data_IF_314478101021
#
_entry.id   IF_314478101021
#
_cell.length_a   1.000
_cell.length_b   1.000
_cell.length_c   1.000
_cell.angle_alpha   90.00
_cell.angle_beta   90.00
_cell.angle_gamma   90.00
#
_symmetry.space_group_name_H-M   'P 1'
#
loop_
_entity.id
_entity.type
_entity.pdbx_description
1 polymer ?
#
# COMPACT_ATOMS: atom_id res chain seq x y z
N UNK A 1 -26.58 -4.19 24.16
CA UNK A 1 -26.46 -3.34 22.95
C UNK A 1 -25.21 -2.74 22.84
N UNK A 2 -24.30 -3.60 21.94
CA UNK A 2 -22.85 -3.10 21.49
C UNK A 2 -22.44 -1.69 21.29
N UNK A 3 -22.08 -0.90 22.61
CA UNK A 3 -21.62 0.55 22.24
C UNK A 3 -21.14 0.37 21.12
N UNK A 4 -21.18 1.35 20.05
CA UNK A 4 -20.72 2.27 18.63
C UNK A 4 -19.95 2.37 19.29
N UNK A 5 -18.59 1.90 18.64
CA UNK A 5 -16.97 2.79 18.54
C UNK A 5 -16.85 3.50 17.09
N UNK A 6 -16.28 4.49 17.30
CA UNK A 6 -15.75 5.48 16.66
C UNK A 6 -15.01 4.71 15.56
N UNK A 7 -14.56 4.59 14.21
CA UNK A 7 -13.56 4.21 14.01
C UNK A 7 -12.39 4.98 13.87
N UNK A 8 -11.46 4.58 14.50
CA UNK A 8 -10.30 4.92 14.46
C UNK A 8 -9.50 5.04 13.51
N UNK A 9 -9.45 5.96 12.22
CA UNK A 9 -8.33 5.45 10.65
C UNK A 9 -7.06 5.75 11.50
N UNK A 10 -6.05 4.93 11.65
CA UNK A 10 -4.58 5.71 12.04
C UNK A 10 -4.75 6.73 11.08
N UNK A 11 -3.95 8.27 11.45
CA UNK A 11 -3.15 9.20 10.91
C UNK A 11 -2.67 8.85 9.66
N UNK A 12 -2.55 9.16 8.67
CA UNK A 12 -1.81 9.03 7.04
C UNK A 12 -0.80 10.81 6.97
N UNK A 13 0.12 10.11 6.43
CA UNK A 13 0.63 11.63 5.69
C UNK A 13 1.18 11.47 4.32
N UNK A 14 0.30 12.43 3.12
CA UNK A 14 1.05 12.44 1.71
C UNK A 14 2.50 12.62 1.38
N UNK A 15 3.07 11.91 0.85
CA UNK A 15 4.58 12.38 0.64
C UNK A 15 4.11 11.46 -1.04
N UNK A 16 4.68 13.01 -1.51
CA UNK A 16 5.50 12.56 -3.33
C UNK A 16 6.55 11.94 -3.80
N UNK A 17 6.36 11.25 -4.38
CA UNK A 17 7.41 10.95 -5.10
C UNK A 17 7.41 10.11 -6.68
N UNK A 18 8.27 10.13 -7.33
CA UNK A 18 8.48 10.01 -8.56
C UNK A 18 8.54 8.11 -9.26
N UNK A 19 7.83 7.87 -9.97
CA UNK A 19 7.75 6.59 -10.49
C UNK A 19 8.45 5.96 -11.58
N UNK A 20 9.49 5.02 -12.81
CA UNK A 20 9.51 5.00 -13.69
C UNK A 20 7.97 4.62 -14.39
N UNK A 21 8.36 5.20 -15.45
CA UNK A 21 6.93 4.55 -16.42
C UNK A 21 6.62 3.19 -16.52
N UNK A 22 7.82 2.68 -16.93
CA UNK A 22 7.65 1.31 -16.92
C UNK A 22 7.27 0.30 -15.56
N UNK A 23 7.43 0.99 -14.54
CA UNK A 23 7.02 0.23 -13.10
C UNK A 23 5.65 1.08 -13.33
N UNK A 24 5.19 1.55 -13.60
CA UNK A 24 3.73 2.24 -13.53
C UNK A 24 2.84 1.59 -14.79
N UNK A 25 3.21 1.27 -15.73
CA UNK A 25 2.26 0.55 -16.88
C UNK A 25 2.33 -1.03 -16.01
N UNK A 26 3.30 -1.52 -15.31
CA UNK A 26 3.67 -2.65 -14.84
C UNK A 26 2.49 -3.13 -13.67
N UNK A 27 2.66 -1.93 -12.77
CA UNK A 27 1.69 -1.91 -11.79
C UNK A 27 -0.30 -1.78 -12.15
N UNK A 28 -0.31 -1.35 -13.18
CA UNK A 28 -1.60 -0.75 -13.74
C UNK A 28 -2.43 -1.87 -14.41
N UNK A 29 -1.16 -2.77 -15.23
CA UNK A 29 -1.62 -3.86 -16.14
C UNK A 29 -1.83 -5.15 -14.71
N UNK A 30 -1.31 -5.40 -13.62
CA UNK A 30 -1.32 -6.19 -12.64
C UNK A 30 -2.50 -5.96 -11.50
N UNK A 31 -3.07 -4.55 -11.17
CA UNK A 31 -4.32 -4.19 -10.69
C UNK A 31 -5.53 -4.83 -11.42
N UNK A 32 -5.37 -4.59 -13.00
CA UNK A 32 -6.33 -4.70 -14.06
C UNK A 32 -7.24 -5.49 -13.82
N UNK A 33 -8.64 -5.15 -13.47
CA UNK A 33 -9.89 -5.74 -13.31
C UNK A 33 -9.89 -6.65 -11.43
N UNK A 34 -9.28 -6.22 -10.77
CA UNK A 34 -9.51 -6.03 -9.70
C UNK A 34 -9.66 -4.98 -8.73
N UNK A 35 -9.96 -4.77 -7.50
CA UNK A 35 -10.95 -3.36 -6.86
C UNK A 35 -9.81 -2.97 -6.07
N UNK A 36 -8.64 -3.19 -6.42
CA UNK A 36 -7.16 -2.31 -6.28
C UNK A 36 -7.42 -1.35 -6.82
N UNK A 37 -6.61 -0.51 -5.67
CA UNK A 37 -6.34 1.31 -6.42
C UNK A 37 -4.33 1.02 -6.62
N UNK A 38 -3.83 1.72 -6.99
CA UNK A 38 -2.43 2.29 -7.25
C UNK A 38 -2.05 2.28 -5.99
N UNK A 39 -2.58 3.11 -5.28
CA UNK A 39 -2.02 3.84 -4.29
C UNK A 39 -2.38 2.94 -2.97
N UNK A 40 -3.26 2.07 -3.11
CA UNK A 40 -3.14 0.50 -1.93
C UNK A 40 -2.07 -0.36 -2.48
N UNK A 41 -2.26 -0.83 -3.73
CA UNK A 41 -1.03 -1.83 -4.20
C UNK A 41 0.42 -1.01 -3.21
N UNK A 42 0.82 0.11 -3.74
CA UNK A 42 1.86 0.35 -3.27
C UNK A 42 2.33 0.62 -2.16
N UNK A 43 1.34 1.02 -0.93
CA UNK A 43 1.36 0.61 0.03
C UNK A 43 1.48 -0.57 1.37
N UNK A 44 0.63 -1.52 0.55
CA UNK A 44 1.27 -2.89 0.75
C UNK A 44 2.45 -3.51 -0.12
N UNK A 45 2.84 -3.44 -1.26
CA UNK A 45 4.26 -3.06 -1.38
C UNK A 45 5.59 -2.96 -0.86
N UNK A 46 5.30 -1.81 -0.47
CA UNK A 46 6.25 -1.10 0.68
C UNK A 46 6.07 -2.17 2.22
N UNK A 47 5.13 -2.48 2.65
CA UNK A 47 4.58 -3.02 3.77
C UNK A 47 5.66 -4.32 3.85
N UNK A 48 5.17 -5.46 2.67
CA UNK A 48 5.61 -6.67 2.37
C UNK A 48 7.26 -6.50 1.99
N UNK A 49 7.98 -5.21 1.37
CA UNK A 49 9.41 -4.76 1.53
C UNK A 49 10.10 -4.59 2.98
N UNK A 50 9.10 -3.91 3.68
CA UNK A 50 9.93 -3.32 5.14
C UNK A 50 9.80 -4.73 6.17
N UNK A 51 9.00 -5.62 5.71
CA UNK A 51 8.85 -7.10 6.63
C UNK A 51 10.13 -7.97 5.83
N UNK A 52 10.25 -8.04 4.94
CA UNK A 52 11.28 -8.88 4.58
C UNK A 52 12.52 -8.80 5.09
N UNK A 53 12.58 -7.41 4.66
CA UNK A 53 13.85 -6.32 5.81
C UNK A 53 14.29 -6.79 6.93
N UNK A 54 13.50 -6.89 7.75
CA UNK A 54 13.12 -7.14 9.24
C UNK A 54 13.57 -8.60 9.16
N UNK A 55 12.74 -9.85 8.51
CA UNK A 55 13.04 -11.03 8.43
C UNK A 55 14.84 -11.46 8.24
N UNK A 56 14.97 -10.32 7.04
CA UNK A 56 16.77 -10.68 6.47
C UNK A 56 17.72 -10.12 7.75
N UNK A 57 17.34 -9.22 9.05
CA UNK A 57 18.05 -9.01 9.56
C UNK A 57 17.97 -9.38 10.86
N UNK A 58 17.20 -10.84 11.21
CA UNK A 58 17.22 -11.54 12.15
C UNK A 58 18.01 -12.70 11.85
#
# INVERSE_FOLDING_TARGET
MRKFRIPSIPPTTNKSIRFPNDVIDEIEEAIKGTDCTFSAFVVEAVRVALENLKEDSE
#
